data_IF_587136751581
#
_entry.id   IF_587136751581
#
_cell.length_a   1.000
_cell.length_b   1.000
_cell.length_c   1.000
_cell.angle_alpha   90.00
_cell.angle_beta   90.00
_cell.angle_gamma   90.00
#
_symmetry.space_group_name_H-M   'P 1'
#
loop_
_entity.id
_entity.type
_entity.pdbx_description
1 polymer ?
#
# COMPACT_ATOMS: atom_id res chain seq x y z
N UNK A 1 13.09 -25.03 30.58
CA UNK A 1 14.82 -25.24 29.96
C UNK A 1 14.01 -25.46 28.46
N UNK A 2 14.48 -24.93 27.44
CA UNK A 2 14.65 -25.02 26.37
C UNK A 2 15.14 -26.22 25.77
N UNK A 3 14.64 -26.65 24.79
CA UNK A 3 15.26 -28.02 24.19
C UNK A 3 16.32 -27.96 23.74
N UNK A 4 17.20 -28.98 23.54
CA UNK A 4 18.47 -29.02 23.32
C UNK A 4 19.20 -29.05 21.35
N UNK A 5 17.94 -29.30 20.95
CA UNK A 5 17.90 -29.25 19.59
C UNK A 5 18.25 -27.60 18.91
N UNK A 6 16.98 -26.85 19.44
CA UNK A 6 16.73 -25.89 18.94
C UNK A 6 18.47 -24.76 19.05
N UNK A 7 19.29 -25.02 20.22
CA UNK A 7 20.14 -24.72 20.37
C UNK A 7 21.25 -25.00 19.31
N UNK A 8 21.59 -26.65 18.86
CA UNK A 8 22.44 -27.09 18.34
C UNK A 8 22.24 -26.85 16.86
N UNK A 9 20.89 -26.51 15.94
CA UNK A 9 20.75 -25.81 14.53
C UNK A 9 21.00 -24.69 14.04
N UNK A 10 20.94 -23.83 15.20
CA UNK A 10 21.56 -21.74 15.39
C UNK A 10 23.01 -22.09 15.34
N UNK A 11 23.81 -23.12 16.20
CA UNK A 11 25.16 -22.80 16.00
C UNK A 11 25.97 -23.83 14.76
N UNK A 12 25.40 -24.46 14.32
CA UNK A 12 25.68 -25.36 12.96
C UNK A 12 25.66 -24.47 11.56
N UNK A 13 25.10 -23.46 11.57
CA UNK A 13 24.91 -22.05 10.63
C UNK A 13 26.41 -21.16 11.14
N UNK A 14 27.23 -21.39 12.18
CA UNK A 14 28.01 -20.55 12.50
C UNK A 14 29.04 -21.35 12.62
N UNK A 15 29.72 -22.25 11.88
CA UNK A 15 31.23 -22.54 11.77
C UNK A 15 31.96 -23.27 10.74
N UNK A 16 31.52 -22.26 9.17
CA UNK A 16 31.98 -22.57 8.41
C UNK A 16 32.88 -21.32 7.68
N UNK A 17 33.60 -21.00 8.60
CA UNK A 17 35.16 -19.97 7.85
C UNK A 17 34.74 -19.03 7.38
N UNK A 18 35.69 -17.54 7.58
CA UNK A 18 37.08 -17.96 7.97
C UNK A 18 37.80 -18.20 6.95
N UNK A 19 37.57 -18.21 5.88
CA UNK A 19 38.61 -18.45 4.62
C UNK A 19 39.01 -16.91 4.03
N UNK A 20 38.49 -16.50 3.78
CA UNK A 20 38.78 -15.14 2.46
C UNK A 20 39.39 -13.78 3.03
N UNK A 21 40.45 -13.87 3.91
CA UNK A 21 40.95 -12.48 3.94
C UNK A 21 42.39 -13.02 3.49
N UNK A 22 42.47 -12.75 1.86
CA UNK A 22 44.03 -12.75 1.67
C UNK A 22 43.48 -11.63 0.31
N UNK A 23 43.46 -10.29 0.74
CA UNK A 23 43.46 -9.03 -0.12
C UNK A 23 44.66 -9.32 -1.04
N UNK A 24 44.70 -9.72 -2.74
CA UNK A 24 45.59 -9.69 -3.50
C UNK A 24 45.99 -8.02 -3.65
N UNK A 25 47.66 -7.57 -3.59
CA UNK A 25 47.92 -6.13 -4.11
C UNK A 25 47.27 -6.04 -5.63
N UNK A 26 47.09 -5.00 -5.70
CA UNK A 26 45.97 -4.05 -7.45
C UNK A 26 47.58 -3.53 -7.55
N UNK A 27 48.29 -3.75 -8.36
CA UNK A 27 49.27 -3.26 -9.88
C UNK A 27 49.17 -1.67 -9.91
N UNK A 28 49.84 -1.20 -9.45
CA UNK A 28 49.72 0.83 -9.90
C UNK A 28 50.00 0.83 -11.48
N UNK A 29 48.83 1.66 -11.93
CA UNK A 29 49.35 2.67 -13.21
C UNK A 29 48.77 2.08 -14.24
N UNK A 30 48.04 3.68 -14.61
CA UNK A 30 48.00 4.44 -15.75
C UNK A 30 46.73 5.31 -16.18
N UNK A 31 46.67 6.75 -16.91
CA UNK A 31 46.56 7.72 -16.06
C UNK A 31 45.19 8.38 -16.90
N UNK A 32 44.72 9.78 -16.21
CA UNK A 32 43.79 10.93 -16.49
C UNK A 32 42.65 10.76 -17.38
N UNK A 33 41.33 11.04 -17.00
CA UNK A 33 40.55 11.95 -17.19
C UNK A 33 39.75 12.58 -16.74
N UNK A 34 39.67 13.89 -16.14
CA UNK A 34 39.13 15.02 -16.39
C UNK A 34 37.87 15.26 -14.94
N UNK A 35 37.87 16.09 -14.21
CA UNK A 35 37.12 16.54 -13.18
C UNK A 35 36.03 16.53 -13.72
N UNK A 36 34.85 16.17 -13.40
CA UNK A 36 33.49 16.77 -12.96
C UNK A 36 33.28 16.72 -11.57
N UNK A 37 32.57 18.23 -11.34
CA UNK A 37 32.61 18.86 -10.10
C UNK A 37 32.04 17.74 -9.18
N UNK A 38 32.34 17.65 -8.43
CA UNK A 38 31.47 16.66 -7.24
C UNK A 38 30.54 17.39 -6.40
N UNK A 39 29.48 17.71 -6.55
CA UNK A 39 28.20 17.98 -6.14
C UNK A 39 28.37 17.95 -4.29
N UNK A 40 28.43 18.42 -2.80
CA UNK A 40 28.52 18.14 -1.63
C UNK A 40 27.86 16.98 -1.00
N UNK A 41 26.94 15.86 -1.53
CA UNK A 41 26.34 15.13 -0.92
C UNK A 41 26.47 15.29 0.45
N UNK A 42 26.17 15.89 1.45
CA UNK A 42 26.24 15.94 2.76
C UNK A 42 25.68 14.72 3.49
N UNK A 43 26.29 13.75 3.34
CA UNK A 43 25.97 12.52 4.06
C UNK A 43 25.49 12.37 5.28
N UNK A 44 24.24 12.70 5.73
CA UNK A 44 23.48 12.64 6.84
C UNK A 44 23.02 11.53 7.08
N UNK A 45 24.11 11.55 8.24
CA UNK A 45 23.78 9.73 8.70
C UNK A 45 23.53 9.17 9.79
N UNK A 46 22.53 10.38 10.29
CA UNK A 46 21.59 10.19 11.07
C UNK A 46 20.44 8.70 10.50
N UNK A 47 20.43 7.58 11.15
CA UNK A 47 19.29 6.61 11.12
C UNK A 47 17.98 7.45 11.24
N UNK A 48 17.11 7.19 10.37
CA UNK A 48 15.76 8.14 9.95
C UNK A 48 15.31 6.48 11.51
N UNK A 49 14.03 7.83 12.14
CA UNK A 49 13.38 7.63 13.16
C UNK A 49 12.04 6.84 12.66
N UNK A 50 11.28 6.23 12.88
CA UNK A 50 9.71 5.67 12.71
C UNK A 50 8.75 6.13 12.73
N UNK A 51 8.94 7.79 13.36
CA UNK A 51 7.98 8.50 12.95
C UNK A 51 8.13 9.40 11.80
N UNK A 52 9.39 9.42 11.49
CA UNK A 52 9.98 10.27 9.66
C UNK A 52 9.12 9.39 8.88
N UNK A 53 9.48 8.15 8.99
CA UNK A 53 9.20 6.88 8.05
C UNK A 53 7.36 6.80 7.95
N UNK A 54 7.00 7.11 9.11
CA UNK A 54 5.47 6.88 9.09
C UNK A 54 5.28 8.24 8.12
N UNK A 55 5.83 9.37 8.55
CA UNK A 55 5.12 10.78 7.79
C UNK A 55 5.46 10.21 6.25
N UNK A 56 6.64 9.95 6.07
CA UNK A 56 6.97 9.43 4.49
C UNK A 56 6.10 8.61 3.74
N UNK A 57 5.75 6.95 4.76
CA UNK A 57 4.59 6.09 4.26
C UNK A 57 3.61 6.91 4.27
N UNK A 58 2.91 8.11 4.82
CA UNK A 58 1.76 8.87 4.52
C UNK A 58 1.25 10.02 3.71
N UNK A 59 2.72 10.56 3.03
CA UNK A 59 2.62 10.61 1.65
C UNK A 59 2.53 10.36 1.10
N UNK A 60 3.47 9.16 0.57
CA UNK A 60 3.54 8.27 -0.39
C UNK A 60 2.34 7.37 -0.73
N UNK A 61 1.57 6.49 0.35
CA UNK A 61 0.91 5.77 0.12
C UNK A 61 -0.50 6.16 0.88
N UNK A 62 -1.58 6.54 -0.17
CA UNK A 62 -2.91 7.33 0.61
C UNK A 62 -3.86 5.87 0.94
N UNK A 63 -3.70 4.77 -0.21
CA UNK A 63 -4.71 3.66 0.25
C UNK A 63 -4.64 3.31 1.88
N UNK A 64 -5.72 3.30 2.10
CA UNK A 64 -6.12 2.84 3.97
C UNK A 64 -5.51 1.37 4.20
N UNK A 65 -5.99 0.28 3.19
CA UNK A 65 -5.48 -1.06 3.18
C UNK A 65 -4.05 -0.79 2.93
N UNK A 66 -3.68 -0.47 2.57
CA UNK A 66 -2.18 -0.45 1.91
C UNK A 66 -0.76 -0.01 3.31
N UNK A 67 -1.44 0.95 4.02
CA UNK A 67 -1.08 1.90 4.96
C UNK A 67 -1.10 0.62 6.12
N UNK A 68 -2.56 0.05 6.39
CA UNK A 68 -2.61 -1.28 7.39
C UNK A 68 -1.94 -2.32 7.30
N UNK A 69 -1.57 -3.03 6.13
CA UNK A 69 -0.37 -4.14 5.22
C UNK A 69 0.45 -3.60 5.74
N UNK A 70 1.30 -2.65 5.27
CA UNK A 70 2.86 -2.27 5.98
C UNK A 70 2.78 -1.66 7.48
N UNK A 71 1.68 -1.70 8.04
CA UNK A 71 1.97 -1.47 9.63
C UNK A 71 2.20 -3.35 9.94
N UNK A 72 1.51 -4.05 9.34
CA UNK A 72 0.81 -5.58 9.96
C UNK A 72 2.14 -6.11 9.41
N UNK A 73 3.15 -5.38 8.71
CA UNK A 73 4.42 -5.96 7.78
C UNK A 73 5.18 -5.70 8.93
N UNK A 74 5.30 -4.30 9.12
CA UNK A 74 6.01 -4.19 10.21
C UNK A 74 5.94 -4.68 11.45
N UNK A 75 5.03 -4.53 12.15
CA UNK A 75 5.16 -5.07 13.23
C UNK A 75 5.61 -7.04 13.36
N UNK A 76 5.48 -7.66 12.41
CA UNK A 76 5.65 -8.77 12.00
C UNK A 76 7.03 -8.96 11.80
N UNK A 77 7.78 -8.27 11.38
CA UNK A 77 9.43 -7.78 10.98
C UNK A 77 9.56 -7.64 12.40
N UNK A 78 9.78 -6.80 12.98
CA UNK A 78 9.60 -6.44 14.39
C UNK A 78 9.61 -7.42 15.77
N UNK A 79 8.59 -8.09 15.15
CA UNK A 79 8.31 -9.09 16.27
C UNK A 79 9.68 -10.42 15.94
N UNK A 80 9.90 -10.93 15.19
CA UNK A 80 11.26 -11.39 14.76
C UNK A 80 12.32 -10.64 15.07
N UNK A 81 12.92 -9.74 14.80
CA UNK A 81 14.04 -9.22 15.70
C UNK A 81 13.70 -9.47 16.75
N UNK A 82 13.40 -8.77 17.48
CA UNK A 82 13.21 -9.52 18.84
C UNK A 82 12.96 -11.12 19.50
N UNK A 83 12.53 -11.71 18.40
CA UNK A 83 13.01 -13.53 18.74
C UNK A 83 14.61 -13.68 18.59
N UNK A 84 15.28 -13.04 17.73
CA UNK A 84 16.14 -13.43 17.24
C UNK A 84 17.59 -11.92 17.44
N UNK A 85 17.29 -10.91 18.88
CA UNK A 85 18.12 -10.45 19.09
C UNK A 85 18.76 -9.03 18.23
N UNK A 86 17.74 -9.15 17.37
CA UNK A 86 18.43 -7.79 16.28
C UNK A 86 17.87 -6.64 16.39
N UNK A 87 18.36 -5.51 15.40
CA UNK A 87 18.10 -4.16 15.90
C UNK A 87 16.32 -4.20 15.07
N UNK A 88 14.88 -3.93 15.85
CA UNK A 88 13.78 -3.54 15.88
C UNK A 88 13.70 -2.37 14.66
N UNK A 89 14.58 -1.08 15.04
CA UNK A 89 13.98 -0.32 14.14
C UNK A 89 14.52 -0.18 12.69
N UNK A 90 15.63 -0.90 12.42
CA UNK A 90 15.90 -1.60 10.74
C UNK A 90 15.52 -2.45 10.53
N UNK A 91 14.42 -3.34 11.30
CA UNK A 91 14.06 -4.13 10.75
C UNK A 91 12.39 -3.89 10.75
N UNK A 92 12.20 -2.95 11.48
CA UNK A 92 10.60 -1.80 11.28
C UNK A 92 10.77 -1.68 10.36
N UNK A 93 11.88 -0.07 10.08
CA UNK A 93 11.84 0.68 8.70
C UNK A 93 11.87 -0.07 7.24
N UNK A 94 12.39 -1.34 7.74
CA UNK A 94 11.75 -2.41 6.05
C UNK A 94 10.65 -2.40 5.80
N UNK A 95 9.75 -3.11 6.93
CA UNK A 95 9.03 -3.85 6.91
C UNK A 95 8.20 -2.64 7.12
N UNK A 96 7.49 -1.09 7.29
CA UNK A 96 6.87 -0.32 7.08
C UNK A 96 6.68 0.15 5.78
N UNK A 97 8.40 0.15 4.75
CA UNK A 97 8.40 0.68 3.87
C UNK A 97 8.39 -0.16 2.21
N UNK A 98 8.55 -1.43 2.83
CA UNK A 98 8.53 -2.19 1.76
C UNK A 98 7.69 -1.91 0.20
N UNK A 99 6.81 -1.69 0.77
CA UNK A 99 5.49 -0.92 -0.07
C UNK A 99 5.66 0.35 -1.01
N UNK A 100 6.64 0.97 -0.74
CA UNK A 100 6.42 2.50 -0.58
C UNK A 100 6.01 2.71 -2.05
N UNK A 101 5.98 2.55 -2.73
CA UNK A 101 5.28 3.02 -4.54
C UNK A 101 5.03 2.09 -5.26
N UNK A 102 4.23 1.38 -3.96
CA UNK A 102 3.62 -0.05 -5.44
C UNK A 102 2.21 1.01 -5.29
N UNK A 103 1.46 1.35 -4.86
CA UNK A 103 -0.50 2.26 -5.25
C UNK A 103 0.36 2.68 -6.69
N UNK A 104 1.39 3.74 -6.37
CA UNK A 104 1.87 5.01 -7.62
C UNK A 104 2.37 4.21 -9.03
N UNK A 105 3.35 3.36 -8.57
CA UNK A 105 4.11 2.50 -9.63
C UNK A 105 4.65 1.41 -9.45
N UNK A 106 3.30 0.38 -9.72
CA UNK A 106 3.30 -1.35 -9.31
C UNK A 106 3.96 -1.93 -10.23
N UNK A 107 4.24 -1.44 -11.53
CA UNK A 107 4.68 -1.94 -12.48
C UNK A 107 6.30 -1.56 -12.41
N UNK A 108 7.00 -0.65 -11.14
CA UNK A 108 8.16 -0.73 -11.46
C UNK A 108 8.56 -0.72 -10.26
N UNK A 109 7.82 -1.27 -9.26
CA UNK A 109 7.94 -2.07 -7.62
C UNK A 109 8.65 -3.03 -7.87
N UNK A 110 9.93 -2.74 -6.70
CA UNK A 110 10.54 -1.45 -5.75
C UNK A 110 11.33 -0.07 -6.06
N UNK A 111 11.42 -0.27 -7.49
CA UNK A 111 12.87 0.56 -7.84
C UNK A 111 12.65 1.80 -7.62
N UNK A 112 11.03 2.46 -7.71
CA UNK A 112 11.15 4.11 -7.15
C UNK A 112 11.39 4.25 -5.80
N UNK A 113 10.15 3.51 -5.15
CA UNK A 113 10.41 3.63 -3.53
C UNK A 113 11.67 3.52 -3.16
N UNK A 114 12.48 2.52 -3.30
CA UNK A 114 13.97 2.15 -2.97
C UNK A 114 14.97 3.23 -3.67
N UNK A 115 15.08 3.68 -5.24
CA UNK A 115 15.53 5.30 -5.11
C UNK A 115 15.05 6.43 -4.40
N UNK A 116 14.40 6.52 -4.08
CA UNK A 116 13.98 7.29 -3.16
C UNK A 116 14.19 7.38 -1.63
N UNK A 117 14.50 6.15 -1.06
CA UNK A 117 14.68 5.65 0.38
C UNK A 117 16.18 5.99 0.08
N UNK A 118 16.94 6.11 -1.00
CA UNK A 118 18.49 5.93 -1.19
C UNK A 118 19.16 7.54 -1.22
N UNK A 119 18.00 7.83 -1.91
CA UNK A 119 17.99 9.52 -1.60
C UNK A 119 18.10 9.98 -0.46
N UNK A 120 17.12 9.46 0.17
CA UNK A 120 16.90 10.08 1.79
C UNK A 120 17.99 9.48 2.67
N UNK A 121 18.79 8.74 1.99
CA UNK A 121 19.67 8.26 3.12
C UNK A 121 19.69 7.37 4.28
N UNK A 122 19.00 6.47 3.99
CA UNK A 122 18.25 5.14 4.62
C UNK A 122 19.28 4.42 4.41
N UNK A 123 19.62 3.34 5.56
CA UNK A 123 20.76 1.98 5.75
C UNK A 123 20.62 1.45 4.43
N UNK A 124 21.56 1.12 3.80
CA UNK A 124 21.25 -0.29 2.81
C UNK A 124 20.52 -1.11 3.02
N UNK A 125 21.13 -1.70 4.28
CA UNK A 125 20.55 -2.75 5.26
C UNK A 125 18.82 -2.67 4.74
N UNK A 126 18.64 -2.10 5.00
CA UNK A 126 16.57 -1.01 4.93
C UNK A 126 16.58 -1.37 3.25
N UNK A 127 17.18 -0.69 2.20
CA UNK A 127 17.27 -0.24 1.24
C UNK A 127 16.88 -2.02 0.63
N UNK A 128 18.50 -2.96 0.70
CA UNK A 128 18.31 -3.84 0.03
C UNK A 128 17.36 -5.11 0.51
N UNK A 129 16.80 -4.88 1.77
CA UNK A 129 15.89 -6.08 1.92
C UNK A 129 14.59 -5.69 1.40
N UNK A 130 14.44 -4.72 1.16
CA UNK A 130 13.17 -4.00 0.23
C UNK A 130 13.61 -4.10 -1.54
N UNK A 131 14.85 -3.98 -1.97
CA UNK A 131 14.77 -4.82 -2.97
C UNK A 131 14.53 -5.92 -2.96
N UNK A 132 14.80 -6.63 -2.48
CA UNK A 132 15.11 -8.97 -2.17
C UNK A 132 13.72 -8.97 -1.88
N UNK A 133 12.74 -8.22 -1.14
CA UNK A 133 11.10 -8.63 -0.66
C UNK A 133 10.47 -9.06 -2.28
N UNK A 134 11.25 -8.17 -3.39
CA UNK A 134 10.40 -8.54 -4.40
C UNK A 134 10.42 -9.56 -5.71
N UNK A 135 11.69 -10.39 -4.97
CA UNK A 135 12.34 -11.54 -5.92
C UNK A 135 11.15 -12.41 -5.82
N UNK A 136 11.16 -12.93 -7.25
CA UNK A 136 12.18 -12.82 -8.43
C UNK A 136 11.56 -12.09 -9.28
N UNK A 137 9.81 -11.47 -9.14
CA UNK A 137 8.93 -11.46 -10.17
C UNK A 137 8.99 -9.53 -9.86
N UNK A 138 10.04 -8.58 -9.35
CA UNK A 138 10.16 -7.22 -9.42
C UNK A 138 11.52 -7.10 -9.68
N UNK A 139 12.36 -7.66 -8.83
CA UNK A 139 14.03 -7.57 -9.14
C UNK A 139 14.91 -9.09 -8.70
N UNK A 140 15.97 -8.97 -9.38
CA UNK A 140 16.99 -10.36 -9.57
C UNK A 140 17.52 -10.21 -8.20
N UNK A 141 17.37 -9.39 -6.69
CA UNK A 141 17.79 -9.18 -5.93
C UNK A 141 17.47 -10.67 -4.83
N UNK A 142 18.33 -11.76 -4.76
CA UNK A 142 17.93 -12.99 -3.61
C UNK A 142 17.67 -12.55 -2.29
N UNK A 143 16.84 -13.17 -1.63
CA UNK A 143 17.04 -12.95 -0.26
C UNK A 143 18.17 -13.56 0.43
N UNK A 144 19.21 -12.88 0.87
CA UNK A 144 20.28 -13.47 1.49
C UNK A 144 20.60 -13.41 3.03
N UNK A 145 20.17 -12.21 3.20
CA UNK A 145 20.38 -11.62 4.81
C UNK A 145 19.01 -12.14 6.07
N UNK A 146 19.61 -12.49 6.87
CA UNK A 146 17.93 -12.53 7.71
C UNK A 146 16.97 -11.85 7.76
N UNK A 147 17.46 -10.58 8.20
CA UNK A 147 16.09 -9.96 7.86
C UNK A 147 15.55 -9.85 6.45
N UNK A 148 15.87 -9.91 5.00
CA UNK A 148 15.65 -10.28 3.91
C UNK A 148 14.66 -11.54 3.80
N UNK A 149 15.30 -12.69 4.29
CA UNK A 149 14.50 -13.75 4.21
C UNK A 149 13.37 -13.18 5.53
N UNK A 150 13.41 -12.69 6.12
CA UNK A 150 11.81 -12.49 7.31
C UNK A 150 11.25 -11.80 6.41
N UNK A 151 11.44 -10.34 6.20
CA UNK A 151 10.62 -9.45 5.26
C UNK A 151 9.98 -10.14 4.46
N UNK A 152 10.78 -11.45 3.23
CA UNK A 152 9.87 -11.91 2.05
C UNK A 152 8.74 -12.50 2.99
N UNK A 153 9.19 -13.86 3.96
CA UNK A 153 8.27 -14.35 4.56
C UNK A 153 7.16 -13.71 5.59
N UNK A 154 7.73 -12.73 5.78
CA UNK A 154 6.17 -11.70 6.68
C UNK A 154 5.12 -11.23 5.71
N UNK A 155 5.25 -10.55 4.60
CA UNK A 155 4.78 -9.77 3.52
C UNK A 155 3.36 -10.20 3.17
N UNK A 156 3.52 -11.33 2.41
CA UNK A 156 2.29 -11.71 1.50
C UNK A 156 1.11 -12.66 2.95
N UNK A 157 2.28 -13.16 3.99
CA UNK A 157 1.71 -14.34 5.39
C UNK A 157 0.78 -13.01 6.06
N UNK A 158 1.40 -11.63 6.16
CA UNK A 158 0.37 -10.93 6.99
C UNK A 158 -0.66 -10.43 6.19
N UNK A 159 -0.78 -10.02 4.61
CA UNK A 159 -2.16 -9.94 4.13
C UNK A 159 -3.26 -11.13 3.77
N UNK A 160 -2.66 -12.65 4.38
CA UNK A 160 -2.91 -13.65 4.36
C UNK A 160 -3.95 -13.38 6.14
N UNK A 161 -3.20 -13.33 7.04
CA UNK A 161 -3.51 -13.47 8.44
C UNK A 161 -4.99 -12.16 8.97
N UNK A 162 -4.61 -10.94 8.23
CA UNK A 162 -5.16 -9.60 7.71
C UNK A 162 -6.65 -10.06 7.39
N UNK A 163 -6.28 -10.99 6.18
CA UNK A 163 -8.03 -11.49 6.11
C UNK A 163 -8.95 -12.69 6.76
N UNK A 164 -7.86 -13.56 7.42
CA UNK A 164 -8.21 -14.12 8.42
C UNK A 164 -9.13 -13.45 9.49
N UNK A 165 -8.49 -12.34 9.68
CA UNK A 165 -9.09 -11.69 10.67
C UNK A 165 -10.47 -11.06 10.08
N UNK A 166 -10.46 -10.85 9.57
CA UNK A 166 -11.72 -10.07 8.98
C UNK A 166 -12.94 -10.69 8.37
N UNK A 167 -12.89 -12.53 8.53
CA UNK A 167 -13.70 -13.41 8.46
C UNK A 167 -14.03 -13.95 9.64
N UNK A 168 -13.76 -13.52 10.46
CA UNK A 168 -13.62 -14.08 11.97
C UNK A 168 -14.52 -13.13 13.28
N UNK A 169 -15.27 -14.05 13.99
CA UNK A 169 -16.24 -13.06 14.38
C UNK A 169 -14.91 -12.05 16.06
N UNK A 170 -14.21 -13.26 16.31
CA UNK A 170 -13.31 -12.38 17.24
C UNK A 170 -12.30 -11.99 16.64
N UNK A 171 -11.76 -11.56 15.41
CA UNK A 171 -11.01 -11.00 14.65
C UNK A 171 -9.27 -11.63 15.02
N UNK A 172 -8.31 -11.07 15.24
CA UNK A 172 -7.46 -11.62 15.50
C UNK A 172 -7.09 -12.04 17.10
N UNK A 173 -8.28 -11.68 18.36
CA UNK A 173 -7.90 -12.13 19.29
C UNK A 173 -7.94 -13.57 19.96
N UNK A 174 -8.14 -14.61 19.06
CA UNK A 174 -8.47 -16.03 19.20
C UNK A 174 -7.70 -16.68 18.31
N UNK A 175 -7.20 -15.62 17.13
CA UNK A 175 -6.90 -16.39 15.88
C UNK A 175 -5.76 -16.75 16.02
N UNK A 176 -5.81 -18.96 15.48
CA UNK A 176 -4.85 -19.96 15.69
C UNK A 176 -4.05 -19.87 14.77
N UNK A 177 -2.74 -20.04 14.38
CA UNK A 177 -2.74 -20.67 13.42
C UNK A 177 -2.78 -21.87 12.40
N UNK A 178 -3.26 -22.80 13.04
CA UNK A 178 -3.76 -23.71 12.04
C UNK A 178 -5.28 -23.18 11.22
N UNK A 179 -5.44 -22.62 11.92
CA UNK A 179 -7.02 -21.54 10.63
C UNK A 179 -6.39 -20.88 9.79
N UNK A 180 -5.38 -20.12 9.95
CA UNK A 180 -4.63 -19.32 8.92
C UNK A 180 -3.86 -20.57 7.76
N UNK A 181 -3.27 -21.57 8.45
CA UNK A 181 -3.01 -22.63 7.36
C UNK A 181 -3.81 -23.55 6.70
N UNK A 182 -4.97 -23.67 7.21
CA UNK A 182 -6.00 -24.24 6.23
C UNK A 182 -6.76 -23.38 5.29
N UNK A 183 -7.08 -21.56 5.34
CA UNK A 183 -7.17 -20.58 4.39
C UNK A 183 -6.29 -20.71 3.63
N UNK A 184 -5.19 -20.43 3.62
CA UNK A 184 -3.47 -20.86 2.67
C UNK A 184 -4.10 -21.93 1.46
N UNK A 185 -5.01 -22.95 1.64
CA UNK A 185 -4.82 -24.17 0.72
C UNK A 185 -6.12 -23.46 -0.12
N UNK A 186 -7.41 -22.78 0.26
CA UNK A 186 -8.20 -22.09 -0.20
C UNK A 186 -8.16 -21.29 -1.53
N UNK A 187 -7.62 -21.35 -2.69
CA UNK A 187 -7.35 -20.85 -3.21
C UNK A 187 -8.63 -19.34 -3.70
N UNK A 188 -9.69 -19.92 -3.71
CA UNK A 188 -10.64 -18.39 -3.79
C UNK A 188 -11.01 -17.43 -2.35
N UNK A 189 -10.29 -18.11 -1.26
CA UNK A 189 -10.06 -16.91 0.27
C UNK A 189 -8.79 -16.16 -0.17
N UNK A 190 -8.70 -14.72 0.08
CA UNK A 190 -7.51 -13.91 -0.18
C UNK A 190 -6.69 -13.78 -1.35
N UNK A 191 -7.52 -13.78 -2.80
CA UNK A 191 -7.16 -14.09 -4.09
C UNK A 191 -5.92 -13.36 -4.58
N UNK A 192 -5.82 -12.12 -3.62
CA UNK A 192 -4.45 -11.14 -4.21
C UNK A 192 -3.56 -11.77 -3.34
N UNK A 193 -3.41 -12.68 -2.68
CA UNK A 193 -2.22 -13.21 -2.32
C UNK A 193 -1.61 -14.36 -2.90
N UNK A 194 -0.22 -14.60 -3.49
CA UNK A 194 0.53 -15.02 -3.93
C UNK A 194 1.05 -16.16 -3.49
N UNK A 195 0.25 -17.72 -3.60
CA UNK A 195 0.42 -18.53 -2.99
C UNK A 195 2.08 -19.18 -3.07
N UNK A 196 2.47 -19.16 -4.04
CA UNK A 196 4.38 -19.29 -4.58
C UNK A 196 4.71 -18.50 -3.81
N UNK A 197 4.73 -16.93 -3.71
CA UNK A 197 5.59 -16.52 -2.76
C UNK A 197 5.74 -16.96 -1.56
N UNK A 198 4.15 -16.72 -0.48
CA UNK A 198 4.21 -17.32 0.70
C UNK A 198 4.98 -18.25 0.83
N UNK A 199 4.84 -19.94 -0.56
CA UNK A 199 5.18 -20.99 -0.17
C UNK A 199 7.18 -20.87 -0.38
N UNK A 200 7.44 -20.00 -0.95
CA UNK A 200 8.82 -19.27 -0.60
C UNK A 200 9.22 -18.77 0.36
N UNK A 201 8.82 -18.30 1.06
CA UNK A 201 8.87 -17.62 2.26
C UNK A 201 9.43 -18.36 3.83
N UNK A 202 8.34 -19.73 3.74
CA UNK A 202 8.49 -20.49 4.36
C UNK A 202 10.53 -21.56 4.51
N UNK A 203 10.22 -21.21 3.25
CA UNK A 203 11.98 -22.17 2.82
C UNK A 203 12.75 -21.46 3.04
N UNK A 204 12.62 -20.22 2.83
CA UNK A 204 13.79 -19.22 3.23
C UNK A 204 14.07 -18.93 4.34
N UNK A 205 13.09 -18.68 5.26
CA UNK A 205 12.77 -18.63 6.37
C UNK A 205 13.66 -19.79 7.14
N UNK A 206 13.26 -20.86 6.56
CA UNK A 206 14.07 -22.13 6.81
C UNK A 206 13.19 -22.52 8.77
N UNK A 207 11.82 -22.13 8.52
CA UNK A 207 11.00 -22.37 10.02
C UNK A 207 9.95 -23.26 9.63
N UNK A 208 9.62 -24.04 10.61
CA UNK A 208 7.88 -24.96 10.23
C UNK A 208 6.97 -23.67 9.92
N UNK A 209 6.01 -24.22 9.09
CA UNK A 209 4.97 -23.17 8.37
C UNK A 209 3.95 -22.69 9.69
N UNK A 210 3.74 -24.11 10.61
CA UNK A 210 3.10 -23.52 12.20
C UNK A 210 3.59 -22.79 12.55
N UNK A 211 4.87 -22.09 13.62
CA UNK A 211 5.68 -21.86 13.93
C UNK A 211 5.98 -20.15 12.82
N UNK A 212 6.54 -20.04 11.95
CA UNK A 212 6.19 -19.40 11.06
C UNK A 212 4.79 -18.12 10.79
N UNK A 213 4.04 -18.64 10.92
CA UNK A 213 2.26 -18.39 11.02
C UNK A 213 2.13 -17.74 12.23
N UNK A 214 2.83 -18.42 13.32
CA UNK A 214 2.61 -18.07 14.65
C UNK A 214 3.17 -17.01 15.49
N UNK A 215 4.40 -17.01 14.43
CA UNK A 215 5.03 -15.64 14.92
C UNK A 215 4.36 -14.32 13.93
N UNK A 216 3.93 -14.65 12.71
CA UNK A 216 3.33 -13.44 11.76
C UNK A 216 2.04 -12.87 12.94
N UNK A 217 1.12 -13.95 13.45
CA UNK A 217 0.35 -13.69 14.48
C UNK A 217 0.43 -13.11 15.40
N UNK A 218 1.53 -13.22 16.07
CA UNK A 218 1.63 -12.35 17.40
C UNK A 218 2.16 -11.35 17.50
N UNK A 219 3.03 -11.31 15.86
CA UNK A 219 3.05 -9.81 15.41
C UNK A 219 2.15 -8.66 15.19
N UNK A 220 1.84 -9.14 14.23
CA UNK A 220 0.20 -8.08 13.87
C UNK A 220 -0.68 -7.99 14.99
N UNK A 221 -0.40 -8.87 16.46
CA UNK A 221 -1.41 -8.66 17.58
C UNK A 221 -1.22 -7.54 18.31
N UNK A 222 0.31 -7.29 18.11
CA UNK A 222 0.65 -6.07 18.81
C UNK A 222 -0.09 -4.41 18.44
N UNK A 223 -0.18 -4.61 16.83
CA UNK A 223 -1.05 -3.20 16.04
C UNK A 223 -2.44 -3.30 15.91
N UNK A 224 -3.20 -4.57 16.41
CA UNK A 224 -4.72 -5.16 16.33
C UNK A 224 -5.44 -3.73 16.08
N UNK A 225 -5.72 -3.15 17.44
CA UNK A 225 -6.42 -1.90 17.50
C UNK A 225 -6.06 -0.97 16.22
N UNK A 226 -4.65 -0.72 16.09
CA UNK A 226 -4.63 0.36 14.55
C UNK A 226 -5.12 -0.32 13.06
N UNK A 227 -5.20 -1.32 12.93
CA UNK A 227 -5.53 -1.97 12.19
C UNK A 227 -7.24 -2.41 12.11
N UNK A 228 -8.00 -2.56 13.27
CA UNK A 228 -9.86 -2.78 13.63
C UNK A 228 -9.46 -4.68 13.04
N UNK A 229 -8.45 -5.27 13.77
CA UNK A 229 -8.88 -6.37 13.30
C UNK A 229 -9.19 -7.06 14.91
N UNK A 230 -9.83 -6.72 15.53
CA UNK A 230 -9.92 -6.89 16.80
C UNK A 230 -11.61 -7.35 16.68
N UNK A 231 -11.83 -8.45 17.92
CA UNK A 231 -13.17 -8.85 18.00
C UNK A 231 -14.29 -8.13 18.27
N UNK A 232 -13.64 -6.70 18.89
CA UNK A 232 -14.73 -5.68 19.26
C UNK A 232 -15.06 -5.14 17.57
N UNK A 233 -13.94 -4.63 16.82
CA UNK A 233 -13.91 -4.16 15.81
C UNK A 233 -15.10 -4.73 14.67
N UNK A 234 -14.65 -6.13 14.74
CA UNK A 234 -15.97 -7.14 14.13
C UNK A 234 -17.18 -7.20 14.67
N UNK A 235 -17.11 -7.09 15.93
CA UNK A 235 -18.76 -6.47 16.42
C UNK A 235 -19.26 -5.56 15.90
N UNK A 236 -18.43 -4.13 16.03
CA UNK A 236 -19.19 -2.90 15.51
C UNK A 236 -19.25 -3.12 13.75
N UNK A 237 -18.88 -3.37 13.12
CA UNK A 237 -18.64 -4.48 11.60
C UNK A 237 -19.97 -4.83 11.40
N UNK A 238 -20.50 -5.87 12.41
CA UNK A 238 -21.70 -6.20 12.17
C UNK A 238 -23.10 -5.32 12.65
N UNK A 239 -22.82 -4.42 13.37
CA UNK A 239 -23.99 -3.88 14.31
C UNK A 239 -24.19 -4.26 15.80
N UNK A 240 -23.62 -4.88 16.12
CA UNK A 240 -23.51 -5.75 17.35
C UNK A 240 -22.77 -4.38 18.39
N UNK A 241 -23.66 -4.79 19.57
CA UNK A 241 -23.09 -4.24 20.69
C UNK A 241 -21.80 -5.05 21.42
N UNK A 242 -20.89 -4.32 21.22
CA UNK A 242 -19.62 -5.14 21.78
C UNK A 242 -19.67 -5.45 23.18
N UNK A 243 -18.64 -6.94 23.80
CA UNK A 243 -18.87 -6.92 24.88
C UNK A 243 -17.96 -5.88 26.20
N UNK A 244 -18.42 -5.64 27.19
CA UNK A 244 -17.68 -4.61 27.70
C UNK A 244 -16.53 -5.27 27.90
N UNK A 245 -16.15 -6.56 28.40
CA UNK A 245 -15.28 -7.62 29.44
C UNK A 245 -14.29 -7.17 27.99
N UNK A 246 -14.30 -6.91 27.06
CA UNK A 246 -13.13 -6.89 25.83
C UNK A 246 -12.35 -5.38 25.35
N UNK A 247 -13.07 -4.30 26.08
CA UNK A 247 -12.49 -3.16 26.06
C UNK A 247 -11.23 -3.20 26.94
N UNK A 248 -10.36 -3.58 26.55
CA UNK A 248 -8.89 -2.74 27.08
C UNK A 248 -8.27 -4.20 27.63
N UNK A 249 -7.58 -4.77 26.93
CA UNK A 249 -6.28 -5.68 27.38
C UNK A 249 -4.91 -4.51 26.87
N UNK A 250 -4.54 -4.05 27.79
CA UNK A 250 -2.94 -3.81 27.84
C UNK A 250 -2.31 -3.32 25.86
N UNK A 251 -2.90 -2.00 25.55
CA UNK A 251 -1.59 -1.59 24.59
C UNK A 251 -0.73 -0.88 25.66
N UNK A 252 0.32 -2.35 25.38
CA UNK A 252 1.67 -1.70 25.68
C UNK A 252 2.07 -0.69 24.86
N UNK A 253 2.20 0.71 25.51
CA UNK A 253 3.06 1.70 24.87
C UNK A 253 4.17 1.21 23.40
N UNK A 254 3.54 1.18 22.34
CA UNK A 254 4.19 -0.20 21.47
C UNK A 254 4.53 1.19 19.99
N UNK A 255 4.66 2.51 20.10
CA UNK A 255 4.67 3.56 19.35
C UNK A 255 3.82 3.66 18.43
N UNK A 256 2.48 3.08 18.41
CA UNK A 256 0.96 2.79 17.49
C UNK A 256 0.20 3.50 18.20
N UNK A 257 0.41 4.32 19.47
CA UNK A 257 -1.01 4.02 20.37
C UNK A 257 -1.59 5.83 19.33
N UNK A 258 -0.55 6.46 18.85
CA UNK A 258 -0.82 7.18 17.87
C UNK A 258 -2.31 7.51 16.88
N UNK A 259 -2.30 5.73 15.95
CA UNK A 259 -3.07 5.78 15.20
C UNK A 259 -4.44 5.07 15.82
N UNK A 260 -4.73 5.28 17.12
CA UNK A 260 -5.82 5.26 17.92
C UNK A 260 -6.81 6.37 17.91
N UNK A 261 -6.23 7.75 17.04
CA UNK A 261 -6.72 8.96 17.11
C UNK A 261 -6.51 9.35 16.11
N UNK A 262 -6.42 8.88 15.03
CA UNK A 262 -7.12 9.07 13.78
C UNK A 262 -8.78 9.16 13.63
N UNK A 263 -9.25 10.36 14.64
CA UNK A 263 -10.73 10.43 14.74
C UNK A 263 -11.50 9.76 13.63
N UNK A 264 -12.24 9.21 14.10
CA UNK A 264 -13.71 9.24 12.96
C UNK A 264 -14.39 10.74 12.54
N UNK A 265 -13.36 12.09 12.61
CA UNK A 265 -13.38 12.96 12.02
C UNK A 265 -12.91 13.30 10.81
N UNK A 266 -11.91 12.45 10.24
CA UNK A 266 -10.81 12.74 9.40
C UNK A 266 -11.77 11.37 8.13
N UNK A 267 -12.91 10.89 8.32
CA UNK A 267 -13.30 9.73 7.51
C UNK A 267 -14.18 10.19 5.96
N UNK A 268 -13.88 11.31 5.93
CA UNK A 268 -15.19 12.06 4.77
C UNK A 268 -14.15 12.18 3.43
N UNK A 269 -13.39 11.89 3.51
CA UNK A 269 -11.95 13.36 2.32
C UNK A 269 -11.23 12.09 1.55
N UNK A 270 -11.52 10.86 1.59
CA UNK A 270 -10.73 9.80 0.80
C UNK A 270 -11.90 9.33 -0.17
N UNK A 271 -12.56 9.77 -1.01
CA UNK A 271 -13.19 9.09 -2.30
C UNK A 271 -12.82 7.84 -2.58
N UNK A 272 -13.10 6.89 -1.86
CA UNK A 272 -12.81 5.52 -2.76
C UNK A 272 -14.02 5.54 -3.73
N UNK A 273 -13.65 5.51 -5.22
CA UNK A 273 -14.20 5.33 -6.21
C UNK A 273 -15.56 4.11 -6.35
N UNK A 274 -16.46 4.04 -5.89
CA UNK A 274 -17.41 3.29 -6.19
C UNK A 274 -17.98 3.91 -7.28
N UNK A 275 -18.62 3.15 -7.96
CA UNK A 275 -19.88 3.22 -9.08
C UNK A 275 -21.47 3.48 -8.72
N UNK A 276 -21.92 3.37 -7.31
CA UNK A 276 -23.01 4.15 -6.84
C UNK A 276 -22.55 5.44 -6.46
N UNK A 277 -21.31 5.60 -5.67
CA UNK A 277 -21.05 6.96 -5.09
C UNK A 277 -20.70 7.90 -6.35
N UNK A 278 -20.15 7.22 -7.95
CA UNK A 278 -20.26 8.27 -8.65
C UNK A 278 -21.45 8.19 -9.71
N UNK A 279 -22.30 7.54 -9.66
CA UNK A 279 -23.97 7.83 -9.93
C UNK A 279 -24.59 9.08 -9.01
N UNK A 280 -24.47 9.07 -7.99
CA UNK A 280 -24.98 9.63 -6.74
C UNK A 280 -23.99 11.27 -7.21
N UNK A 281 -22.77 11.40 -7.32
CA UNK A 281 -22.91 12.15 -7.34
C UNK A 281 -22.59 13.66 -9.06
N UNK A 282 -22.81 12.59 -9.83
CA UNK A 282 -23.15 12.72 -11.56
C UNK A 282 -24.45 13.52 -11.34
N UNK A 283 -25.45 12.66 -10.80
CA UNK A 283 -26.64 13.00 -11.00
C UNK A 283 -27.10 14.35 -10.07
N UNK A 284 -26.37 14.49 -8.54
CA UNK A 284 -26.36 15.28 -7.80
C UNK A 284 -25.79 16.80 -8.92
N UNK A 285 -24.58 16.61 -9.33
CA UNK A 285 -24.00 17.75 -10.24
C UNK A 285 -25.53 18.26 -11.34
N UNK A 286 -25.88 16.93 -12.05
CA UNK A 286 -26.85 17.18 -13.34
C UNK A 286 -27.56 18.10 -12.75
N UNK A 287 -28.43 18.03 -11.33
CA UNK A 287 -29.73 18.56 -10.85
C UNK A 287 -29.21 19.29 -10.25
N UNK A 288 -27.94 19.78 -9.84
CA UNK A 288 -27.26 21.49 -9.42
C UNK A 288 -27.21 22.17 -10.39
N UNK A 289 -26.95 21.91 -11.81
CA UNK A 289 -26.74 22.45 -12.77
C UNK A 289 -27.84 23.06 -13.53
N UNK A 290 -28.84 21.70 -14.20
CA UNK A 290 -29.90 21.82 -14.39
C UNK A 290 -29.36 22.40 -16.34
N UNK A 291 -30.43 21.91 -16.76
CA UNK A 291 -30.90 21.50 -18.16
C UNK A 291 -30.24 23.01 -18.94
N UNK A 292 -30.39 24.19 -18.51
CA UNK A 292 -29.82 25.61 -18.69
C UNK A 292 -28.13 25.46 -18.68
N UNK A 293 -27.15 24.53 -17.68
CA UNK A 293 -26.10 24.64 -17.94
C UNK A 293 -25.23 25.07 -19.06
N UNK A 294 -24.64 26.04 -18.72
CA UNK A 294 -23.32 26.63 -20.19
C UNK A 294 -22.23 25.23 -20.11
N UNK A 295 -21.57 25.24 -21.41
CA UNK A 295 -20.97 24.62 -21.95
C UNK A 295 -19.93 23.87 -21.19
N UNK A 296 -19.02 24.92 -20.38
CA UNK A 296 -18.29 24.23 -18.95
C UNK A 296 -18.97 23.00 -18.19
N UNK A 297 -19.94 23.71 -17.27
CA UNK A 297 -20.79 22.33 -16.67
C UNK A 297 -21.00 21.47 -17.73
N UNK A 298 -21.53 20.80 -19.05
CA UNK A 298 -21.99 20.06 -19.59
C UNK A 298 -20.43 19.28 -20.35
N UNK A 299 -19.65 20.14 -20.20
CA UNK A 299 -18.12 19.35 -20.10
C UNK A 299 -17.88 18.34 -19.43
N UNK A 300 -17.39 18.93 -18.01
CA UNK A 300 -17.29 18.02 -16.66
C UNK A 300 -18.27 16.95 -16.92
N UNK A 301 -19.19 17.21 -17.02
CA UNK A 301 -20.25 15.81 -16.53
C UNK A 301 -19.91 14.64 -18.31
N UNK A 302 -19.87 15.58 -18.85
CA UNK A 302 -19.09 14.10 -20.30
C UNK A 302 -17.84 13.63 -20.12
N UNK A 303 -17.06 14.19 -19.69
CA UNK A 303 -15.51 13.65 -19.90
C UNK A 303 -15.59 12.39 -18.40
N UNK A 304 -16.41 12.75 -17.44
CA UNK A 304 -16.66 12.25 -16.64
C UNK A 304 -17.28 10.83 -16.91
N UNK A 305 -18.43 11.13 -17.54
CA UNK A 305 -18.81 9.85 -18.33
C UNK A 305 -17.95 9.01 -19.20
N UNK A 306 -17.33 9.46 -19.62
CA UNK A 306 -16.09 9.04 -21.24
C UNK A 306 -15.35 8.26 -19.79
N UNK A 307 -14.95 8.68 -19.28
CA UNK A 307 -13.86 8.31 -18.10
C UNK A 307 -14.17 7.06 -17.21
N UNK A 308 -15.66 6.90 -16.83
CA UNK A 308 -16.11 5.87 -16.09
C UNK A 308 -16.52 4.85 -17.00
N UNK A 309 -16.93 5.02 -18.51
CA UNK A 309 -17.24 4.32 -19.21
C UNK A 309 -16.04 3.43 -20.17
N UNK A 310 -14.52 3.94 -20.03
CA UNK A 310 -13.64 3.44 -20.48
C UNK A 310 -13.28 2.87 -19.21
N UNK A 311 -13.34 3.56 -17.58
CA UNK A 311 -12.90 2.50 -16.74
C UNK A 311 -13.67 0.48 -16.68
N UNK A 312 -15.07 0.88 -17.24
CA UNK A 312 -16.25 -0.35 -17.25
C UNK A 312 -15.50 -1.31 -18.21
N UNK A 313 -14.81 -0.74 -18.96
CA UNK A 313 -14.23 -1.55 -20.32
C UNK A 313 -13.06 -2.35 -19.65
N UNK A 314 -13.41 -3.72 -20.50
CA UNK A 314 -12.14 -5.10 -19.86
C UNK A 314 -10.75 -5.13 -20.19
N UNK A 315 -11.04 -3.92 -21.77
CA UNK A 315 -9.84 -4.05 -22.29
C UNK A 315 -8.83 -3.21 -21.88
N UNK A 316 -9.33 -1.87 -20.98
CA UNK A 316 -8.73 -1.20 -20.39
C UNK A 316 -7.35 -1.84 -19.43
N UNK A 317 -6.14 -1.09 -19.49
CA UNK A 317 -5.42 -1.56 -18.43
C UNK A 317 -5.30 -0.93 -17.41
N UNK A 318 -5.14 -1.65 -15.93
CA UNK A 318 -5.39 -1.52 -14.87
C UNK A 318 -4.55 -0.04 -14.05
N UNK A 319 -3.37 0.16 -14.72
CA UNK A 319 -2.72 1.79 -14.92
C UNK A 319 -3.73 2.65 -15.04
N UNK A 320 -4.29 2.47 -16.27
CA UNK A 320 -5.40 3.16 -16.55
C UNK A 320 -6.99 3.54 -15.80
N UNK A 321 -7.08 2.29 -15.37
CA UNK A 321 -8.15 2.29 -14.29
C UNK A 321 -7.92 2.93 -12.88
N UNK A 322 -6.77 2.69 -12.98
CA UNK A 322 -5.99 3.28 -11.76
C UNK A 322 -6.07 5.31 -11.95
N UNK A 323 -5.76 5.80 -12.61
CA UNK A 323 -5.57 6.69 -13.19
C UNK A 323 -6.88 7.87 -13.38
N UNK A 324 -7.55 6.96 -14.01
CA UNK A 324 -9.20 6.80 -14.29
C UNK A 324 -9.73 7.12 -12.46
N UNK A 325 -10.24 6.36 -11.98
CA UNK A 325 -10.38 5.55 -10.50
C UNK A 325 -9.73 7.28 -9.48
N UNK A 326 -8.81 7.42 -10.00
CA UNK A 326 -7.99 8.93 -9.41
C UNK A 326 -8.71 9.97 -9.33
N UNK A 327 -9.17 10.59 -10.71
CA UNK A 327 -9.83 11.58 -11.33
C UNK A 327 -11.01 11.72 -11.11
N UNK A 328 -11.91 10.57 -10.91
CA UNK A 328 -13.22 10.33 -10.76
C UNK A 328 -13.33 10.06 -9.10
N UNK A 329 -12.30 10.01 -8.28
CA UNK A 329 -12.34 9.79 -7.19
C UNK A 329 -12.20 11.20 -6.52
N UNK A 330 -11.68 11.96 -7.12
CA UNK A 330 -11.25 13.26 -6.76
C UNK A 330 -12.53 14.47 -7.31
N UNK A 331 -13.29 14.00 -8.38
CA UNK A 331 -14.61 14.70 -8.95
C UNK A 331 -15.44 14.12 -7.87
N UNK A 332 -15.30 13.38 -7.38
CA UNK A 332 -16.28 12.82 -6.24
C UNK A 332 -16.28 13.22 -4.67
N UNK A 333 -15.41 13.85 -4.40
CA UNK A 333 -15.37 14.35 -3.20
C UNK A 333 -16.39 15.71 -2.74
N UNK A 334 -16.78 15.54 -1.42
CA UNK A 334 -17.89 17.04 -1.23
C UNK A 334 -16.60 17.79 -1.19
N UNK A 335 -16.85 19.09 -1.83
CA UNK A 335 -16.41 20.19 -1.60
C UNK A 335 -16.14 21.11 0.09
N UNK A 336 -15.50 20.10 0.48
CA UNK A 336 -15.11 21.10 1.63
C UNK A 336 -13.30 21.43 2.05
N UNK A 337 -12.78 20.68 1.18
CA UNK A 337 -11.03 20.54 1.19
C UNK A 337 -10.09 22.16 0.53
N UNK A 338 -10.75 23.14 0.26
CA UNK A 338 -10.29 24.59 -0.29
C UNK A 338 -11.07 24.91 -0.06
N UNK A 339 -10.10 26.55 0.99
CA UNK A 339 -10.50 27.31 1.42
C UNK A 339 -11.18 28.32 0.08
N UNK A 340 -12.65 29.14 0.22
CA UNK A 340 -13.20 29.70 -0.65
C UNK A 340 -11.96 30.92 -1.97
N UNK A 341 -12.03 30.69 -2.89
CA UNK A 341 -11.15 31.45 -3.76
C UNK A 341 -12.20 31.61 -5.13
N UNK A 342 -13.06 32.82 -4.92
CA UNK A 342 -14.09 33.60 -5.76
C UNK A 342 -15.48 32.76 -5.50
N UNK A 343 -16.72 33.80 -5.18
CA UNK A 343 -17.87 33.04 -5.79
C UNK A 343 -18.71 33.43 -7.43
N UNK A 344 -18.86 32.08 -7.53
CA UNK A 344 -19.88 32.51 -9.09
C UNK A 344 -19.34 32.22 -10.56
N UNK A 345 -17.75 31.65 -10.48
CA UNK A 345 -17.23 30.69 -11.97
C UNK A 345 -16.85 28.92 -10.89
N UNK A 346 -17.76 27.98 -11.85
CA UNK A 346 -17.91 26.89 -11.69
C UNK A 346 -15.99 26.85 -11.34
N UNK A 347 -16.01 25.57 -10.47
CA UNK A 347 -14.70 24.82 -10.39
C UNK A 347 -13.51 24.81 -11.83
N UNK A 348 -12.54 25.24 -12.28
CA UNK A 348 -11.62 25.02 -12.80
C UNK A 348 -10.65 24.20 -12.86
N UNK A 349 -10.12 23.53 -11.86
CA UNK A 349 -9.83 22.38 -11.27
C UNK A 349 -9.79 21.14 -11.90
N UNK A 350 -11.81 20.94 -11.58
CA UNK A 350 -12.32 20.02 -11.87
C UNK A 350 -12.02 19.31 -13.21
N UNK A 351 -12.17 20.53 -14.28
CA UNK A 351 -12.05 20.77 -15.41
C UNK A 351 -10.48 19.62 -16.12
N UNK A 352 -9.56 20.63 -15.71
CA UNK A 352 -8.02 20.57 -15.83
C UNK A 352 -7.67 19.26 -15.15
N UNK A 353 -8.21 18.68 -13.88
CA UNK A 353 -8.20 17.17 -13.70
C UNK A 353 -8.45 16.24 -14.52
N UNK A 354 -10.59 16.22 -14.87
CA UNK A 354 -10.47 14.97 -15.50
C UNK A 354 -9.91 15.57 -17.10
N UNK A 355 -9.49 16.48 -18.02
CA UNK A 355 -8.82 16.61 -18.95
C UNK A 355 -7.78 15.87 -19.02
N UNK A 356 -6.94 16.24 -18.29
CA UNK A 356 -5.39 15.78 -17.56
C UNK A 356 -5.52 13.90 -17.79
N UNK A 357 -6.14 13.78 -17.33
CA UNK A 357 -6.57 12.03 -17.19
C UNK A 357 -7.12 11.64 -18.39
N UNK A 358 -8.17 12.38 -19.14
CA UNK A 358 -8.42 11.59 -20.11
C UNK A 358 -7.63 12.11 -21.74
N UNK A 359 -6.35 13.31 -21.48
CA UNK A 359 -5.37 12.67 -22.39
C UNK A 359 -4.46 11.39 -22.15
N UNK A 360 -4.25 11.28 -20.57
CA UNK A 360 -3.24 10.38 -20.47
C UNK A 360 -4.08 8.67 -20.67
N UNK A 361 -5.42 8.88 -20.56
CA UNK A 361 -5.99 7.60 -20.83
C UNK A 361 -6.42 7.56 -22.02
N UNK A 362 -5.81 8.59 -23.44
CA UNK A 362 -6.64 8.71 -24.49
C UNK A 362 -6.67 7.52 -25.20
N UNK A 363 -5.52 6.62 -25.35
CA UNK A 363 -5.14 5.82 -26.18
C UNK A 363 -6.47 4.34 -25.93
N UNK A 364 -6.82 4.33 -24.61
CA UNK A 364 -7.93 3.82 -24.23
C UNK A 364 -9.51 4.35 -24.37
N UNK A 365 -9.66 5.05 -24.50
CA UNK A 365 -10.52 5.83 -24.83
C UNK A 365 -11.70 5.51 -26.14
N UNK A 366 -12.31 3.99 -26.13
CA UNK A 366 -12.86 3.91 -27.44
C UNK A 366 -13.77 4.89 -28.15
N UNK A 367 -14.50 4.84 -29.19
CA UNK A 367 -15.90 5.32 -29.48
C UNK A 367 -17.30 5.51 -29.08
N UNK A 368 -17.47 3.94 -28.28
CA UNK A 368 -18.31 3.73 -27.72
C UNK A 368 -18.64 3.74 -26.67
N UNK A 369 -16.96 4.20 -25.86
CA UNK A 369 -16.96 5.10 -24.26
C UNK A 369 -17.47 6.65 -24.67
N UNK A 370 -16.67 7.17 -26.13
CA UNK A 370 -18.06 8.66 -26.23
C UNK A 370 -18.86 8.52 -26.49
N UNK A 371 -19.59 7.58 -27.45
CA UNK A 371 -21.18 7.06 -28.12
C UNK A 371 -21.60 7.13 -26.67
N UNK A 372 -21.68 5.96 -25.73
CA UNK A 372 -22.51 5.75 -24.25
C UNK A 372 -22.42 7.18 -23.51
N UNK A 373 -21.55 8.05 -23.41
CA UNK A 373 -21.76 9.29 -22.60
C UNK A 373 -22.27 10.58 -23.49
N UNK A 374 -22.41 10.47 -24.76
CA UNK A 374 -23.43 11.38 -25.54
C UNK A 374 -24.26 10.83 -25.30
N UNK A 375 -25.03 9.54 -25.63
CA UNK A 375 -26.40 9.30 -25.35
C UNK A 375 -27.15 9.13 -24.09
N UNK A 376 -26.21 9.28 -22.72
CA UNK A 376 -26.74 9.99 -21.59
C UNK A 376 -26.54 11.15 -21.29
N UNK A 377 -25.59 11.79 -21.77
CA UNK A 377 -26.26 13.63 -21.87
C UNK A 377 -27.42 13.96 -22.53
N UNK A 378 -27.34 13.21 -23.79
CA UNK A 378 -28.87 13.31 -24.31
C UNK A 378 -30.13 13.83 -23.64
N UNK A 379 -29.82 12.23 -23.01
CA UNK A 379 -30.86 12.16 -21.53
C UNK A 379 -31.10 13.05 -20.65
N UNK A 380 -30.18 13.65 -20.41
CA UNK A 380 -30.17 14.35 -19.36
C UNK A 380 -30.51 15.84 -19.63
N UNK A 381 -29.37 16.45 -20.66
CA UNK A 381 -29.88 17.59 -20.99
C UNK A 381 -30.37 17.91 -22.60
N UNK A 382 -30.49 16.95 -23.51
CA UNK A 382 -31.34 17.03 -24.49
C UNK A 382 -30.51 17.90 -25.26
N UNK A 383 -31.31 17.46 -26.70
CA UNK A 383 -30.36 18.01 -28.21
C UNK A 383 -29.84 19.15 -28.48
N UNK A 384 -29.54 20.05 -27.58
CA UNK A 384 -29.09 21.55 -27.76
C UNK A 384 -27.77 21.60 -28.19
N UNK A 385 -27.33 22.60 -28.90
CA UNK A 385 -26.18 23.11 -29.63
C UNK A 385 -24.74 23.56 -28.86
N UNK A 386 -25.25 23.14 -27.53
CA UNK A 386 -23.91 23.59 -26.25
C UNK A 386 -23.64 21.89 -26.43
N UNK A 387 -22.66 21.32 -27.67
CA UNK A 387 -22.44 19.60 -27.23
C UNK A 387 -20.61 20.53 -27.20
N UNK A 388 -20.42 19.46 -25.92
CA UNK A 388 -18.77 19.82 -25.59
C UNK A 388 -17.89 18.68 -26.64
N UNK A 389 -16.87 19.77 -26.83
CA UNK A 389 -15.90 19.79 -27.38
C UNK A 389 -15.65 18.63 -27.73
N UNK A 390 -14.78 17.73 -28.94
CA UNK A 390 -14.74 16.56 -29.27
C UNK A 390 -13.29 16.26 -28.80
#
# INVERSE_FOLDING_TARGET
>A
MPDNDTRQILNKAWSFTHLLRRRKPVPDGLPGTDHAPAVPFAMNTKMPTRAEAVALLEEWVVSPGLRKHMYAVEAAVRHYARLMGEDEDIWGLAGLLHDLDWEKHPDKHPQIGVARLRELGYPEVVVHAIEAHAYPDGTDVVPESLLDRVLYGCDELTGLVYACCLVRRNGIDDLKPRFVARKMKEKAFARGVHRDAVQRGFDLIGLRRTKHIKNVIEGVRTVADALEVRGVDQARRRGERPDPGNEGRDGADNGYAELRHVDGKGRDNAAEYSDKSFWKSIKELVFKIGRGAGKSGKEVVYRALVLHYCLQDPDTPTWARCTIMGALGYFILPADTVPDILPGVGKVDDIVVLAAASAVVLVHIKPEHKQRAKDKMKEWFGDGDDSPAE
#
